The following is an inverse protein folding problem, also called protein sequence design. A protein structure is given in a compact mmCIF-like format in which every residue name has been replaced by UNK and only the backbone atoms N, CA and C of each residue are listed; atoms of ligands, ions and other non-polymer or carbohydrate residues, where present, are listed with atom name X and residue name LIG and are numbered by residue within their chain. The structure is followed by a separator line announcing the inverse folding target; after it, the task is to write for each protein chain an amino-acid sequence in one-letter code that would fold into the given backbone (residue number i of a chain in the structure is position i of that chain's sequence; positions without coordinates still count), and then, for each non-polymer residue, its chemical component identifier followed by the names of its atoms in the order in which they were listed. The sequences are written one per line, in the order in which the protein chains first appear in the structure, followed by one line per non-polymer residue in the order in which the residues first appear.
data_IF_290341889088
#
_entry.id   IF_290341889088
#
_cell.length_a   1.000
_cell.length_b   1.000
_cell.length_c   1.000
_cell.angle_alpha   90.00
_cell.angle_beta   90.00
_cell.angle_gamma   90.00
#
_symmetry.space_group_name_H-M   'P 1'
#
loop_
_entity.id
_entity.type
_entity.pdbx_description
1 polymer ?
#
# COMPACT_ATOMS: atom_id res chain seq x y z
N UNK A 1 -6.44 0.34 -2.83
CA UNK A 1 -5.85 -0.38 -2.35
C UNK A 1 -5.26 -1.35 -3.06
N UNK A 2 -5.41 -2.48 -4.33
CA UNK A 2 -4.85 -3.39 -5.02
C UNK A 2 -3.93 -2.87 -5.57
N UNK A 3 -3.85 -1.16 -6.16
CA UNK A 3 -2.56 -0.32 -6.91
C UNK A 3 -1.23 -0.03 -5.82
N UNK A 4 -2.24 0.27 -4.34
CA UNK A 4 -1.04 0.49 -3.56
C UNK A 4 0.27 -0.86 -3.02
N UNK A 5 -0.43 -2.10 -3.34
CA UNK A 5 0.47 -3.17 -3.12
C UNK A 5 0.77 -3.69 -3.91
N UNK A 6 0.83 -3.40 -5.09
CA UNK A 6 1.65 -3.64 -6.18
C UNK A 6 2.66 -2.72 -6.12
N UNK A 7 2.15 -1.24 -6.16
CA UNK A 7 3.33 0.22 -5.76
C UNK A 7 4.07 -0.18 -4.51
N UNK A 8 3.93 -0.71 -3.63
CA UNK A 8 4.31 -0.92 -2.29
C UNK A 8 5.62 -2.41 -3.01
N UNK A 9 5.27 -3.24 -3.07
CA UNK A 9 5.89 -4.08 -4.01
C UNK A 9 7.11 -3.81 -4.59
N UNK A 10 7.12 -2.68 -5.36
CA UNK A 10 7.88 -2.55 -6.37
C UNK A 10 9.41 -1.37 -5.43
N UNK A 11 9.04 -1.11 -4.07
CA UNK A 11 10.00 -0.83 -3.46
C UNK A 11 10.51 -1.74 -2.51
N UNK A 12 9.80 -2.81 -1.88
CA UNK A 12 9.90 -4.06 -0.99
C UNK A 12 11.00 -5.11 -1.59
N UNK A 13 10.67 -5.40 -2.98
CA UNK A 13 11.15 -6.10 -3.59
C UNK A 13 13.12 -5.76 -3.23
N UNK A 14 13.41 -4.73 -3.04
CA UNK A 14 14.78 -4.35 -3.27
C UNK A 14 14.87 -3.51 -1.32
N UNK A 15 14.53 -4.97 -0.82
CA UNK A 15 14.56 -4.94 0.83
C UNK A 15 15.99 -5.41 1.73
N UNK A 16 16.66 -4.63 2.46
CA UNK A 16 17.14 -5.34 3.24
C UNK A 16 17.28 -7.06 3.39
N UNK A 17 18.54 -7.47 2.81
CA UNK A 17 18.41 -8.92 2.75
C UNK A 17 17.83 -9.70 1.47
N UNK A 18 17.76 -8.78 0.76
CA UNK A 18 17.97 -9.25 -1.21
C UNK A 18 19.05 -8.74 -2.17
N UNK A 19 19.82 -8.28 -1.72
CA UNK A 19 21.20 -7.93 -2.25
C UNK A 19 22.28 -6.81 -1.43
N UNK A 20 23.17 -5.62 -2.47
CA UNK A 20 23.58 -4.44 -1.38
C UNK A 20 22.83 -3.36 -2.10
N UNK A 21 21.88 -3.76 -3.02
CA UNK A 21 21.02 -2.28 -3.46
C UNK A 21 19.90 -2.35 -3.02
N UNK A 22 19.86 -1.54 -1.56
CA UNK A 22 19.07 -1.79 -0.81
C UNK A 22 17.90 -0.16 -0.66
N UNK A 23 16.82 -0.70 -0.29
CA UNK A 23 15.45 0.89 -0.38
C UNK A 23 15.24 0.71 1.06
N UNK A 24 15.94 2.11 1.69
CA UNK A 24 15.91 2.49 3.21
C UNK A 24 14.59 2.40 3.27
N UNK A 25 13.15 2.44 2.07
CA UNK A 25 11.55 2.55 2.50
C UNK A 25 11.59 3.83 2.15
N UNK A 26 10.68 4.60 2.23
CA UNK A 26 9.76 5.57 2.15
C UNK A 26 8.67 6.23 3.07
N UNK A 27 7.63 7.38 2.45
CA UNK A 27 6.64 8.01 3.30
C UNK A 27 5.69 7.36 2.10
N UNK A 28 4.75 7.18 2.62
CA UNK A 28 3.46 6.86 1.92
C UNK A 28 2.95 8.22 1.62
N UNK A 29 2.33 8.76 0.65
CA UNK A 29 2.05 10.05 0.18
C UNK A 29 0.78 10.10 0.60
N UNK A 30 0.63 11.02 1.85
CA UNK A 30 -1.08 11.44 2.58
C UNK A 30 -1.33 10.11 3.21
N UNK A 31 -1.00 10.22 4.57
CA UNK A 31 -2.03 9.13 5.43
C UNK A 31 -3.46 9.52 5.20
N UNK A 32 -4.27 10.48 5.65
CA UNK A 32 -5.48 10.71 6.09
C UNK A 32 -6.04 11.89 4.66
N UNK A 33 -6.76 11.70 4.19
CA UNK A 33 -7.37 12.58 3.15
C UNK A 33 -7.12 14.00 3.58
N UNK A 34 -7.20 14.72 2.52
CA UNK A 34 -6.81 15.92 3.09
C UNK A 34 -7.64 17.30 1.52
N UNK A 35 -7.58 18.51 2.21
CA UNK A 35 -8.15 19.47 1.55
C UNK A 35 -6.85 20.68 0.57
N UNK A 36 -5.91 19.18 0.08
CA UNK A 36 -4.48 19.65 -0.51
C UNK A 36 -4.98 19.91 -2.20
N UNK A 37 -4.33 20.17 -2.41
CA UNK A 37 -4.07 19.80 -4.66
C UNK A 37 -4.75 18.31 -4.61
N UNK A 38 -5.32 18.14 -5.59
CA UNK A 38 -5.76 16.84 -5.75
C UNK A 38 -5.74 16.43 -7.52
N UNK A 39 -5.92 15.32 -7.87
CA UNK A 39 -6.50 14.68 -8.94
C UNK A 39 -7.69 13.34 -9.26
N UNK A 40 -8.69 14.26 -9.11
CA UNK A 40 -10.02 13.48 -9.72
C UNK A 40 -10.81 13.90 -9.23
N UNK A 41 -12.18 13.27 -9.48
CA UNK A 41 -13.83 13.81 -9.18
C UNK A 41 -14.09 14.87 -8.33
N UNK A 42 -13.71 14.50 -6.97
CA UNK A 42 -13.91 15.34 -5.73
C UNK A 42 -13.17 16.62 -5.86
N UNK A 43 -13.54 17.98 -4.95
CA UNK A 43 -12.70 18.85 -4.78
C UNK A 43 -12.00 18.67 -3.63
N UNK A 44 -11.42 17.39 -3.12
CA UNK A 44 -10.59 17.58 -2.19
C UNK A 44 -9.73 16.23 -2.50
N UNK A 45 -8.30 16.08 -2.10
CA UNK A 45 -7.09 14.96 -2.26
C UNK A 45 -7.85 13.55 -1.08
N UNK A 46 -7.91 12.70 -2.16
CA UNK A 46 -8.39 11.47 -2.09
C UNK A 46 -7.47 10.58 -2.12
N UNK A 47 -6.47 11.20 -1.72
CA UNK A 47 -4.92 9.96 -1.81
C UNK A 47 -4.49 8.91 -0.36
N UNK A 48 -5.29 9.45 0.54
CA UNK A 48 -5.15 8.97 1.87
C UNK A 48 -5.52 7.31 2.27
N UNK A 49 -4.91 6.73 3.00
CA UNK A 49 -5.36 5.51 3.39
C UNK A 49 -6.72 5.26 4.43
N UNK A 50 -6.87 6.64 5.02
CA UNK A 50 -8.14 7.26 5.67
C UNK A 50 -8.63 8.38 5.18
N UNK A 51 -9.96 8.39 5.45
CA UNK A 51 -10.33 9.55 5.16
C UNK A 51 -10.23 10.60 5.84
N UNK A 52 -10.51 11.93 5.80
CA UNK A 52 -10.46 13.39 6.32
C UNK A 52 -11.07 13.36 7.82
N UNK A 53 -11.90 12.59 8.25
CA UNK A 53 -12.51 11.90 9.52
C UNK A 53 -11.56 10.50 10.24
N UNK A 54 -10.84 10.08 9.73
CA UNK A 54 -9.99 8.91 10.29
C UNK A 54 -10.97 7.93 10.60
N UNK A 55 -11.29 8.14 9.10
CA UNK A 55 -12.25 6.24 8.75
C UNK A 55 -11.00 5.38 7.92
N UNK A 56 -11.13 4.40 8.48
CA UNK A 56 -9.77 3.48 8.23
C UNK A 56 -10.57 2.87 6.23
N UNK A 57 -9.86 3.35 5.28
CA UNK A 57 -10.57 2.42 3.76
C UNK A 57 -9.58 0.89 3.52
N UNK A 58 -10.20 0.17 2.85
CA UNK A 58 -9.49 -1.21 2.84
C UNK A 58 -7.98 -0.88 2.41
N UNK A 59 -7.23 0.26 1.79
CA UNK A 59 -6.46 0.61 1.78
C UNK A 59 -5.80 0.71 3.28
N UNK A 60 -6.03 1.32 3.97
CA UNK A 60 -5.47 0.74 5.52
C UNK A 60 -5.07 0.13 5.95
N UNK A 61 -6.05 -1.30 5.92
CA UNK A 61 -5.76 -2.62 6.80
C UNK A 61 -4.66 -3.17 5.81
N UNK A 62 -4.67 -2.59 4.27
CA UNK A 62 -3.80 -3.51 3.36
C UNK A 62 -2.32 -3.23 3.70
N UNK A 63 -1.95 -2.04 4.23
CA UNK A 63 -0.52 -1.78 4.34
C UNK A 63 -0.69 -2.04 5.71
N UNK A 64 -1.48 -2.05 6.86
CA UNK A 64 -1.41 -3.27 8.20
C UNK A 64 -0.83 -4.55 7.96
N UNK A 65 -1.58 -4.84 6.94
CA UNK A 65 -1.12 -6.30 6.74
C UNK A 65 0.79 -6.48 5.84
N UNK A 66 0.97 -5.60 5.23
CA UNK A 66 2.13 -5.44 4.23
C UNK A 66 3.27 -5.08 5.80
N UNK A 67 3.39 -4.00 6.45
CA UNK A 67 3.94 -3.43 6.86
C UNK A 67 4.03 -4.28 8.37
N UNK A 68 3.24 -5.13 8.74
CA UNK A 68 3.57 -5.92 10.26
C UNK A 68 4.94 -6.51 9.80
N UNK A 69 6.07 -6.10 9.73
CA UNK A 69 7.47 -6.61 9.94
C UNK A 69 7.91 -6.25 8.45
N UNK A 70 8.18 -4.64 8.14
CA UNK A 70 8.36 -4.21 7.52
C UNK A 70 9.53 -5.10 6.10
N UNK A 71 10.46 -5.31 6.72
CA UNK A 71 11.12 -6.61 5.98
C UNK A 71 10.97 -7.83 6.15
N UNK A 72 11.11 -8.30 7.10
CA UNK A 72 10.41 -10.12 7.33
C UNK A 72 9.15 -9.83 8.52
N UNK A 73 8.38 -10.74 8.02
CA UNK A 73 7.14 -11.13 9.05
C UNK A 73 7.31 -10.73 10.23
N UNK A 74 6.40 -9.97 11.21
CA UNK A 74 6.67 -10.11 12.57
C UNK A 74 5.86 -10.95 13.27
N UNK A 75 4.42 -10.64 12.69
CA UNK A 75 3.30 -11.20 12.72
C UNK A 75 2.18 -11.08 11.61
N UNK A 76 2.26 -12.58 11.24
CA UNK A 76 1.10 -12.86 9.98
C UNK A 76 -0.41 -12.33 9.98
N UNK A 77 -0.86 -11.80 9.30
CA UNK A 77 -1.99 -10.99 8.93
C UNK A 77 -2.53 -11.27 7.76
N UNK A 78 -3.51 -11.26 7.34
CA UNK A 78 -5.17 -11.73 6.76
C UNK A 78 -6.20 -10.62 6.37
N UNK A 79 -6.47 -9.76 5.24
CA UNK A 79 -7.22 -8.86 5.12
C UNK A 79 -7.74 -9.67 4.24
N UNK A 80 -9.43 -9.50 3.71
CA UNK A 80 -10.16 -9.17 2.42
C UNK A 80 -10.99 -7.94 1.92
N UNK A 81 -10.83 -8.08 0.72
CA UNK A 81 -10.59 -6.29 0.24
C UNK A 81 -12.21 -6.42 0.40
N UNK A 82 -13.00 -5.53 0.85
CA UNK A 82 -13.93 -4.77 0.45
C UNK A 82 -15.14 -5.44 1.87
N UNK A 83 -16.23 -5.91 1.22
CA UNK A 83 -17.60 -6.17 2.00
C UNK A 83 -18.14 -7.70 1.23
N UNK A 84 -19.03 -8.01 1.98
CA UNK A 84 -19.81 -9.65 1.35
C UNK A 84 -21.44 -9.38 1.16
N UNK A 85 -22.00 -8.09 0.98
CA UNK A 85 -23.42 -7.84 0.69
C UNK A 85 -23.23 -7.56 -1.06
N UNK A 86 -23.93 -8.51 -1.95
CA UNK A 86 -24.04 -8.23 -3.46
C UNK A 86 -25.52 -8.64 -3.93
N UNK A 87 -25.36 -8.39 -4.67
CA UNK A 87 -26.99 -9.14 -5.48
C UNK A 87 -27.00 -10.51 -5.38
N UNK A 88 -27.68 -11.05 -5.64
CA UNK A 88 -27.92 -12.60 -5.77
C UNK A 88 -27.34 -12.67 -7.52
N UNK A 89 -26.78 -13.67 -7.86
CA UNK A 89 -26.07 -14.13 -9.09
C UNK A 89 -24.96 -13.55 -9.13
N UNK A 90 -24.34 -12.79 -8.41
CA UNK A 90 -23.33 -11.74 -8.71
C UNK A 90 -21.77 -12.86 -8.54
N UNK A 91 -21.19 -13.06 -9.61
CA UNK A 91 -20.20 -13.50 -9.54
C UNK A 91 -18.62 -12.01 -9.95
N UNK A 92 -17.71 -12.30 -9.43
CA UNK A 92 -17.00 -11.16 -8.67
C UNK A 92 -15.38 -11.88 -8.50
N UNK A 93 -14.45 -10.62 -8.84
CA UNK A 93 -12.84 -11.03 -8.29
C UNK A 93 -13.00 -10.99 -6.85
N UNK A 94 -12.47 -11.56 -5.85
CA UNK A 94 -12.06 -11.54 -4.08
C UNK A 94 -10.64 -11.29 -4.38
N UNK A 95 -10.14 -10.23 -3.67
CA UNK A 95 -8.68 -9.76 -3.31
C UNK A 95 -8.29 -9.87 -1.98
N UNK A 96 -7.54 -11.20 -1.57
CA UNK A 96 -6.85 -10.64 -0.19
C UNK A 96 -5.53 -10.11 0.01
N UNK A 97 -5.23 -9.23 0.64
CA UNK A 97 -4.17 -9.01 1.11
C UNK A 97 -3.15 -9.81 2.35
N UNK A 98 -2.27 -10.72 1.70
CA UNK A 98 -1.89 -11.66 3.62
C UNK A 98 -0.17 -11.87 3.22
N UNK A 99 0.78 -11.35 4.36
CA UNK A 99 1.91 -11.63 4.43
C UNK A 99 2.32 -13.72 4.46
N UNK A 100 1.32 -14.33 4.15
CA UNK A 100 1.87 -15.34 4.27
C UNK A 100 2.27 -15.96 3.44
N UNK A 101 2.05 -17.22 2.61
CA UNK A 101 2.82 -17.92 1.25
C UNK A 101 1.57 -18.33 0.55
N UNK A 102 0.46 -18.88 1.33
CA UNK A 102 0.02 -19.16 0.10
C UNK A 102 -1.80 -18.91 1.21
N UNK A 103 -2.64 -19.05 0.34
CA UNK A 103 -3.69 -18.15 0.87
C UNK A 103 -5.24 -18.96 0.42
N UNK A 104 -6.19 -19.61 1.16
CA UNK A 104 -7.62 -20.63 0.75
C UNK A 104 -8.23 -20.15 0.76
N UNK A 105 -9.30 -19.78 -0.19
CA UNK A 105 -10.50 -18.64 0.55
C UNK A 105 -11.57 -19.88 0.64
N UNK A 106 -12.55 -19.99 1.49
CA UNK A 106 -13.69 -20.25 2.00
C UNK A 106 -15.10 -19.65 1.83
N UNK A 107 -15.82 -20.22 1.16
CA UNK A 107 -17.47 -19.76 1.15
C UNK A 107 -18.41 -21.09 1.61
N UNK A 108 -18.92 -20.69 2.93
CA UNK A 108 -19.89 -21.22 3.86
C UNK A 108 -19.42 -22.59 4.18
N UNK A 109 -17.97 -22.23 4.49
CA UNK A 109 -16.92 -23.56 4.98
C UNK A 109 -16.59 -24.55 3.63
N UNK A 110 -16.83 -24.09 2.46
CA UNK A 110 -16.32 -24.66 1.41
C UNK A 110 -15.10 -23.95 0.06
N UNK A 111 -14.01 -25.02 0.54
CA UNK A 111 -12.63 -24.66 -0.08
C UNK A 111 -13.36 -23.80 -1.43
N UNK A 112 -13.05 -22.84 -1.75
CA UNK A 112 -12.70 -22.76 -3.06
C UNK A 112 -11.44 -22.30 -4.11
N UNK A 113 -10.47 -22.90 -3.29
CA UNK A 113 -9.23 -23.46 -3.84
C UNK A 113 -8.20 -22.34 -3.30
N UNK A 114 -6.73 -22.46 -3.59
CA UNK A 114 -5.93 -21.57 -3.35
C UNK A 114 -5.69 -20.47 -3.99
N UNK A 115 -5.74 -18.45 -3.90
CA UNK A 115 -5.28 -17.87 -4.38
C UNK A 115 -3.81 -17.86 -5.32
N UNK A 116 -4.24 -17.32 -6.28
CA UNK A 116 -3.12 -16.87 -7.32
C UNK A 116 -2.26 -15.80 -6.81
N UNK A 117 -0.72 -16.05 -5.83
CA UNK A 117 -0.35 -14.90 -5.66
C UNK A 117 0.44 -14.06 -6.95
N UNK A 118 0.37 -12.63 -6.28
CA UNK A 118 1.01 -11.58 -6.80
C UNK A 118 1.29 -10.38 -6.34
N UNK A 119 2.33 -10.03 -6.82
CA UNK A 119 3.32 -8.75 -6.15
C UNK A 119 3.82 -8.94 -4.79
N UNK A 120 3.88 -10.33 -4.38
CA UNK A 120 4.13 -11.07 -3.13
C UNK A 120 3.11 -11.27 -1.96
N UNK A 121 2.34 -9.76 -1.48
CA UNK A 121 0.94 -9.95 -0.76
C UNK A 121 -0.13 -10.33 -1.50
N UNK A 122 -0.47 -9.95 -2.48
CA UNK A 122 -1.81 -9.99 -2.92
C UNK A 122 -2.40 -11.45 -3.58
N UNK A 123 -3.58 -11.60 -2.91
CA UNK A 123 -3.83 -13.45 -3.19
C UNK A 123 -5.43 -12.85 -4.24
N UNK A 124 -5.21 -13.45 -5.57
CA UNK A 124 -6.50 -13.26 -6.10
C UNK A 124 -7.51 -14.52 -6.18
N UNK A 125 -8.49 -14.31 -6.83
CA UNK A 125 -9.64 -15.62 -7.08
C UNK A 125 -10.49 -14.67 -8.22
N UNK A 126 -10.24 -14.88 -9.16
CA UNK A 126 -11.18 -14.03 -10.38
C UNK A 126 -12.75 -14.33 -10.30
N UNK A 127 -12.97 -15.78 -10.04
CA UNK A 127 -14.84 -15.66 -10.58
C UNK A 127 -15.24 -16.38 -9.12
N UNK A 128 -15.45 -15.80 -8.18
CA UNK A 128 -16.49 -16.19 -6.83
C UNK A 128 -17.78 -15.78 -7.26
N UNK A 129 -18.59 -16.72 -7.39
CA UNK A 129 -19.71 -16.49 -6.94
C UNK A 129 -20.74 -16.10 -5.80
N UNK A 130 -21.31 -15.08 -5.51
CA UNK A 130 -21.61 -14.64 -4.54
C UNK A 130 -22.59 -15.67 -3.85
N UNK A 131 -22.13 -15.92 -2.36
CA UNK A 131 -23.78 -16.84 -2.11
C UNK A 131 -23.96 -16.09 -0.57
N UNK A 132 -24.97 -15.56 -0.14
CA UNK A 132 -25.09 -15.11 1.29
C UNK A 132 -24.40 -16.25 2.47
N UNK A 133 -23.52 -15.29 3.37
CA UNK A 133 -23.24 -16.37 4.61
C UNK A 133 -21.64 -15.64 4.87
N UNK A 134 -20.86 -16.81 4.95
CA UNK A 134 -19.50 -16.44 5.44
C UNK A 134 -18.43 -16.65 4.45
N UNK A 135 -17.59 -15.40 3.88
CA UNK A 135 -16.58 -15.51 3.41
C UNK A 135 -14.82 -15.81 4.00
N UNK A 136 -14.10 -16.78 4.15
CA UNK A 136 -12.90 -16.72 5.07
C UNK A 136 -11.84 -16.70 3.80
N UNK A 137 -10.84 -16.32 4.20
CA UNK A 137 -9.40 -16.52 3.68
C UNK A 137 -8.66 -16.73 4.75
N UNK A 138 -7.91 -17.97 4.95
CA UNK A 138 -7.02 -18.55 5.63
C UNK A 138 -5.55 -18.84 4.82
N UNK A 139 -5.03 -18.38 5.69
CA UNK A 139 -3.16 -18.05 5.48
C UNK A 139 -2.45 -19.18 6.16
N UNK A 140 -1.52 -19.43 4.94
CA UNK A 140 -0.46 -20.95 5.76
C UNK A 140 0.93 -20.43 5.37
N UNK A 141 1.52 -20.95 5.86
CA UNK A 141 3.36 -20.33 5.80
C UNK A 141 4.00 -21.45 4.85
N UNK A 142 4.97 -20.95 4.98
CA UNK A 142 5.69 -22.17 3.64
C UNK A 142 5.69 -23.42 4.25
N UNK A 143 5.29 -24.10 5.65
CA UNK A 143 5.63 -25.44 6.28
C UNK A 143 4.15 -25.68 5.85
N UNK A 144 2.78 -25.10 5.34
CA UNK A 144 1.65 -25.40 5.37
C UNK A 144 0.71 -25.33 6.73
N UNK A 145 1.36 -24.68 7.57
CA UNK A 145 0.66 -24.34 9.04
C UNK A 145 -0.22 -23.15 8.89
N UNK A 146 -1.54 -23.13 9.10
CA UNK A 146 -2.18 -21.80 9.31
C UNK A 146 -1.90 -21.17 9.96
N UNK A 147 -1.94 -19.49 9.88
CA UNK A 147 -0.96 -18.37 10.63
C UNK A 147 -1.77 -17.35 10.88
N UNK A 148 -2.56 -17.24 9.92
CA UNK A 148 -3.85 -16.29 10.05
C UNK A 148 -5.38 -16.63 9.15
N UNK A 149 -6.61 -16.15 9.87
CA UNK A 149 -7.43 -15.86 9.27
C UNK A 149 -8.27 -14.38 9.33
N UNK A 150 -9.03 -14.63 8.01
CA UNK A 150 -9.89 -13.04 8.00
C UNK A 150 -11.08 -13.60 7.47
N UNK A 151 -12.35 -12.95 7.76
CA UNK A 151 -13.72 -13.33 7.38
C UNK A 151 -14.13 -12.35 7.51
N UNK A 152 -15.40 -12.22 6.39
CA UNK A 152 -16.47 -11.39 5.91
C UNK A 152 -17.57 -12.02 6.17
N UNK A 153 -18.73 -11.61 6.65
CA UNK A 153 -20.07 -12.10 6.85
C UNK A 153 -21.23 -10.81 5.87
N UNK A 154 -22.10 -11.76 5.24
CA UNK A 154 -23.28 -11.06 5.00
C UNK A 154 -24.38 -10.51 5.81
N UNK A 155 -24.06 -8.94 5.77
CA UNK A 155 -24.99 -8.20 6.98
C UNK A 155 -26.27 -8.39 6.61
N UNK A 156 -27.06 -7.83 7.97
CA UNK A 156 -29.10 -8.25 7.25
C UNK A 156 -29.32 -6.44 7.08
N UNK A 157 -30.35 -6.53 6.51
CA UNK A 157 -31.40 -4.95 6.51
C UNK A 157 -30.72 -4.55 7.92
N UNK A 158 -30.79 -2.74 7.44
CA UNK A 158 -30.40 -1.71 8.38
C UNK A 158 -31.76 -1.59 9.13
N UNK A 159 -31.59 -1.65 10.54
CA UNK A 159 -32.07 -2.07 11.71
C UNK A 159 -32.07 -0.92 12.66
N UNK A 160 -31.22 -0.47 13.21
CA UNK A 160 -30.86 1.00 13.83
C UNK A 160 -29.79 1.88 13.67
N UNK A 161 -29.52 2.68 14.18
CA UNK A 161 -28.60 3.73 14.38
C UNK A 161 -27.67 3.70 15.63
N UNK A 162 -26.18 3.41 15.20
CA UNK A 162 -25.54 3.28 16.57
C UNK A 162 -24.49 4.47 16.66
N UNK A 163 -24.42 4.73 18.10
CA UNK A 163 -23.42 6.27 17.88
C UNK A 163 -22.56 5.71 19.32
N UNK A 164 -21.65 6.04 18.66
CA UNK A 164 -20.22 5.90 19.99
C UNK A 164 -19.62 7.12 19.38
N UNK A 165 -18.90 7.38 21.03
CA UNK A 165 -17.65 8.74 21.31
C UNK A 165 -16.37 8.10 21.50
N UNK A 166 -15.28 8.74 20.59
CA UNK A 166 -14.24 8.62 21.09
C UNK A 166 -13.57 9.42 22.19
N UNK A 167 -13.41 10.01 22.91
CA UNK A 167 -12.66 10.87 23.86
C UNK A 167 -11.31 10.67 23.93
N UNK A 168 -10.92 12.09 24.45
CA UNK A 168 -9.28 11.77 25.25
C UNK A 168 -9.88 10.84 26.20
N UNK A 169 -8.70 9.88 26.68
CA UNK A 169 -8.58 8.99 27.53
C UNK A 169 -8.83 9.00 28.78
N UNK A 170 -8.68 10.68 29.13
CA UNK A 170 -8.73 11.37 30.84
C UNK A 170 -10.21 11.43 30.69
N UNK A 171 -10.88 11.49 29.54
CA UNK A 171 -12.29 11.99 29.67
C UNK A 171 -12.36 13.19 28.69
N UNK A 172 -13.32 14.04 28.30
CA UNK A 172 -13.77 14.80 27.57
C UNK A 172 -13.70 16.22 28.18
N UNK A 173 -12.86 17.03 28.15
CA UNK A 173 -12.72 18.34 28.82
C UNK A 173 -13.02 19.42 28.13
N UNK A 174 -13.56 20.54 29.16
CA UNK A 174 -14.39 21.83 28.75
C UNK A 174 -13.43 22.83 29.39
N UNK A 175 -12.66 23.06 28.17
CA UNK A 175 -11.37 23.55 28.31
C UNK A 175 -11.81 24.89 26.68
N UNK A 176 -13.04 24.23 26.28
CA UNK A 176 -13.36 25.02 24.81
C UNK A 176 -12.85 24.55 23.59
N UNK A 177 -11.89 23.77 23.71
CA UNK A 177 -10.82 23.36 22.28
C UNK A 177 -10.96 21.98 22.37
N UNK A 178 -11.21 20.70 23.45
CA UNK A 178 -11.29 19.57 23.22
C UNK A 178 -12.21 18.94 22.38
N UNK A 179 -12.13 17.79 21.78
CA UNK A 179 -12.83 17.34 20.81
C UNK A 179 -13.37 16.04 20.98
N UNK A 180 -14.72 15.65 20.82
CA UNK A 180 -15.15 14.55 20.77
C UNK A 180 -15.03 14.21 19.22
N UNK A 181 -14.83 12.27 19.29
CA UNK A 181 -15.15 12.41 18.03
C UNK A 181 -16.69 11.58 17.96
N UNK A 182 -17.85 11.52 17.09
CA UNK A 182 -18.99 10.94 17.19
C UNK A 182 -18.58 9.75 16.03
N UNK A 183 -19.06 8.73 15.80
CA UNK A 183 -19.19 8.15 15.19
C UNK A 183 -20.66 7.42 15.29
N UNK A 184 -21.27 7.75 13.65
CA UNK A 184 -22.71 7.05 13.63
C UNK A 184 -22.29 5.61 12.91
N UNK A 185 -23.08 4.84 13.00
CA UNK A 185 -22.91 3.56 12.13
C UNK A 185 -24.59 3.40 11.64
N UNK A 186 -24.67 3.02 10.57
CA UNK A 186 -26.02 2.54 10.78
C UNK A 186 -25.53 0.53 10.27
N UNK A 187 -26.37 -0.18 11.33
CA UNK A 187 -26.05 -1.21 11.52
C UNK A 187 -27.98 -2.35 11.31
N UNK A 188 -27.40 -3.33 11.06
CA UNK A 188 -28.47 -4.32 11.69
C UNK A 188 -28.96 -5.08 13.07
N UNK A 189 -29.66 -5.61 12.82
CA UNK A 189 -30.66 -6.00 13.76
C UNK A 189 -29.25 -7.14 15.28
N UNK A 190 -27.95 -7.62 14.01
CA UNK A 190 -26.88 -8.05 15.12
C UNK A 190 -26.06 -7.03 15.49
N UNK A 191 -26.18 -5.81 14.85
CA UNK A 191 -25.42 -4.80 15.33
C UNK A 191 -23.94 -4.78 14.23
N UNK A 192 -24.32 -5.49 13.39
CA UNK A 192 -23.18 -5.39 11.98
C UNK A 192 -23.86 -4.20 11.31
N UNK A 193 -22.35 -3.15 10.85
CA UNK A 193 -22.57 -2.57 9.98
C UNK A 193 -23.28 -2.70 8.29
N UNK A 194 -23.89 -1.92 8.12
CA UNK A 194 -24.59 -2.04 7.08
C UNK A 194 -23.99 -1.65 5.55
N UNK A 195 -22.43 -2.43 4.98
CA UNK A 195 -21.86 -1.87 4.12
C UNK A 195 -22.16 -0.90 3.15
N UNK A 196 -23.52 -1.12 2.50
CA UNK A 196 -24.08 -0.34 1.23
C UNK A 196 -25.14 0.36 1.79
N UNK A 197 -25.43 0.96 2.70
CA UNK A 197 -25.82 1.99 3.32
C UNK A 197 -25.00 3.72 3.34
N UNK A 198 -25.88 4.30 2.73
CA UNK A 198 -25.41 5.69 2.24
C UNK A 198 -26.62 6.83 2.78
N UNK A 199 -27.49 6.54 3.68
CA UNK A 199 -28.14 7.60 3.71
C UNK A 199 -28.31 8.95 4.79
N UNK A 200 -29.00 9.41 4.39
CA UNK A 200 -28.59 10.83 5.52
C UNK A 200 -29.11 10.74 6.86
N UNK A 201 -28.06 10.92 7.78
CA UNK A 201 -28.35 10.93 9.34
C UNK A 201 -28.76 12.47 10.17
N UNK A 202 -29.45 12.89 10.08
CA UNK A 202 -30.35 14.35 11.23
C UNK A 202 -29.70 14.37 12.18
N UNK A 203 -28.82 15.24 13.15
CA UNK A 203 -28.19 15.00 14.10
C UNK A 203 -28.96 16.68 14.66
N UNK A 204 -28.79 16.62 16.35
CA UNK A 204 -29.38 17.55 17.07
C UNK A 204 -28.69 17.72 18.57
N UNK A 205 -27.80 18.69 18.70
CA UNK A 205 -27.19 18.53 20.11
C UNK A 205 -27.66 20.05 20.72
N UNK A 206 -28.15 19.21 21.72
CA UNK A 206 -27.91 20.25 22.88
C UNK A 206 -27.03 19.91 24.54
N UNK A 207 -26.41 20.96 24.83
CA UNK A 207 -26.15 20.99 26.11
C UNK A 207 -24.61 21.77 25.97
N UNK A 208 -23.87 22.17 26.58
CA UNK A 208 -22.43 22.69 26.74
C UNK A 208 -21.51 22.22 25.80
N UNK A 209 -21.80 22.36 24.50
CA UNK A 209 -20.76 22.02 23.51
C UNK A 209 -21.28 22.60 21.99
N UNK A 210 -20.03 22.66 21.17
CA UNK A 210 -20.51 23.54 19.31
C UNK A 210 -20.26 21.95 18.81
N UNK A 211 -21.20 22.05 17.75
CA UNK A 211 -21.19 21.06 16.71
C UNK A 211 -20.18 21.53 15.79
N UNK A 212 -19.24 20.73 15.16
CA UNK A 212 -17.80 20.96 14.47
C UNK A 212 -18.26 19.72 12.92
N UNK A 213 -19.35 19.51 13.15
CA UNK A 213 -19.54 18.66 11.47
C UNK A 213 -18.96 17.75 11.32
N UNK A 214 -19.09 16.64 10.17
CA UNK A 214 -18.13 15.82 9.89
C UNK A 214 -18.10 16.20 8.11
N UNK A 215 -18.03 15.24 7.19
CA UNK A 215 -17.64 15.30 5.72
C UNK A 215 -18.37 14.62 5.33
N UNK A 216 -18.81 14.70 4.04
CA UNK A 216 -19.68 13.64 3.23
C UNK A 216 -19.23 14.36 1.89
N UNK A 217 -19.56 12.87 0.52
CA UNK A 217 -19.51 13.74 -0.99
C UNK A 217 -20.87 14.06 -0.86
N UNK A 218 -21.25 15.58 -2.03
CA UNK A 218 -22.00 15.99 -2.07
C UNK A 218 -21.92 18.05 -1.84
N UNK A 219 -22.60 18.66 -1.44
CA UNK A 219 -22.60 19.81 -2.41
C UNK A 219 -22.07 20.64 -0.57
N UNK A 220 -21.19 21.30 -0.76
CA UNK A 220 -20.37 21.96 0.15
C UNK A 220 -19.41 20.49 0.94
N UNK A 221 -19.47 19.70 0.94
CA UNK A 221 -18.60 18.22 1.29
C UNK A 221 -19.54 17.88 2.89
N UNK A 222 -20.77 19.01 3.16
CA UNK A 222 -21.69 18.69 4.27
C UNK A 222 -20.89 18.91 5.89
N UNK A 223 -19.81 20.29 5.19
CA UNK A 223 -18.96 20.64 6.24
C UNK A 223 -19.77 21.45 6.89
N UNK A 224 -19.70 21.67 8.64
CA UNK A 224 -20.49 21.53 9.66
C UNK A 224 -21.95 21.37 9.48
N UNK A 225 -22.91 21.17 8.76
CA UNK A 225 -24.49 20.81 8.59
C UNK A 225 -24.52 19.56 9.17
N UNK A 226 -25.94 19.37 10.10
CA UNK A 226 -26.16 18.78 11.01
C UNK A 226 -27.14 17.46 9.77
N UNK A 227 -27.33 17.67 8.69
CA UNK A 227 -27.37 16.59 8.16
C UNK A 227 -26.20 16.20 7.32
N UNK A 228 -25.79 14.84 7.77
CA UNK A 228 -24.57 14.04 7.30
C UNK A 228 -25.00 12.79 6.85
N UNK A 229 -24.31 12.55 5.48
CA UNK A 229 -24.61 11.26 5.01
C UNK A 229 -23.67 10.15 5.89
N UNK A 230 -24.56 8.74 5.69
CA UNK A 230 -22.97 7.78 6.21
C UNK A 230 -22.68 7.89 4.78
N UNK A 231 -21.68 7.05 4.97
CA UNK A 231 -20.94 6.53 3.53
C UNK A 231 -20.41 4.62 4.19
N UNK A 232 -20.74 3.86 2.97
CA UNK A 232 -20.36 2.63 3.42
C UNK A 232 -20.74 2.24 4.92
N UNK A 233 -22.16 2.84 5.36
CA UNK A 233 -22.97 2.51 6.59
C UNK A 233 -22.43 3.09 7.77
N UNK A 234 -21.08 4.08 7.72
CA UNK A 234 -20.37 4.85 8.62
C UNK A 234 -20.19 6.27 8.51
N UNK A 235 -20.77 7.20 9.44
CA UNK A 235 -19.46 8.42 9.11
C UNK A 235 -19.31 8.98 10.84
N UNK A 236 -18.60 10.19 10.70
CA UNK A 236 -17.96 10.52 12.16
C UNK A 236 -17.94 11.97 11.96
N UNK A 237 -18.65 12.53 13.26
CA UNK A 237 -18.87 14.17 13.45
C UNK A 237 -17.62 14.36 14.74
N UNK A 238 -17.29 15.80 14.24
CA UNK A 238 -16.51 16.71 15.36
C UNK A 238 -17.71 17.37 16.43
N UNK A 239 -17.49 17.02 17.48
CA UNK A 239 -18.57 18.08 18.84
C UNK A 239 -17.35 18.45 19.93
N UNK A 240 -17.53 19.99 19.63
CA UNK A 240 -16.28 20.42 20.78
C UNK A 240 -17.08 21.00 22.03
N UNK A 241 -16.10 21.01 22.80
CA UNK A 241 -16.25 21.18 24.43
C UNK A 241 -17.03 22.93 24.48
N UNK A 242 -17.55 23.29 25.17
CA UNK A 242 -17.26 24.88 25.58
C UNK A 242 -16.73 24.86 26.88
N UNK A 243 -16.29 25.99 27.33
CA UNK A 243 -15.34 26.38 28.54
C UNK A 243 -16.12 25.83 29.54
N UNK A 244 -17.23 25.49 29.58
CA UNK A 244 -18.29 25.62 31.14
C UNK A 244 -18.76 23.68 30.72
N UNK A 245 -18.11 22.98 31.75
CA UNK A 245 -18.51 21.67 32.19
C UNK A 245 -20.07 21.41 32.50
N UNK A 246 -20.58 20.49 31.58
CA UNK A 246 -21.86 20.03 31.33
C UNK A 246 -22.42 18.94 30.48
N UNK A 247 -23.42 18.58 30.55
CA UNK A 247 -24.17 17.20 30.04
C UNK A 247 -24.43 17.28 28.78
N UNK A 248 -23.81 16.64 27.70
CA UNK A 248 -24.32 17.00 26.19
C UNK A 248 -25.22 16.07 25.55
N UNK A 249 -25.71 16.21 25.13
CA UNK A 249 -26.94 15.37 24.37
C UNK A 249 -27.42 15.23 23.25
N UNK A 250 -26.49 14.19 22.40
CA UNK A 250 -26.77 14.23 21.22
C UNK A 250 -28.02 13.24 20.51
N UNK A 251 -28.43 13.53 19.37
CA UNK A 251 -29.69 13.17 18.72
C UNK A 251 -29.37 12.48 17.21
N UNK A 252 -29.63 11.00 17.15
CA UNK A 252 -29.58 10.92 15.27
C UNK A 252 -30.81 10.38 15.23
N UNK A 253 -31.29 10.83 13.86
CA UNK A 253 -32.55 10.34 13.34
C UNK A 253 -31.96 10.36 12.09
N UNK A 254 -32.74 9.15 11.63
CA UNK A 254 -32.68 8.54 9.95
C UNK A 254 -34.01 8.00 9.18
N UNK A 255 -34.10 7.85 8.20
CA UNK A 255 -35.45 7.90 7.72
C UNK A 255 -35.59 6.22 7.97
N UNK A 256 -36.86 5.82 8.27
CA UNK A 256 -37.11 4.49 8.66
C UNK A 256 -36.06 3.62 9.97
N UNK A 257 -35.64 4.56 10.52
CA UNK A 257 -34.99 3.98 11.55
C UNK A 257 -35.51 4.66 12.67
N UNK A 258 -35.14 3.76 14.21
CA UNK A 258 -35.27 4.69 15.46
C UNK A 258 -34.16 5.30 15.21
N UNK A 259 -34.87 6.31 16.55
CA UNK A 259 -33.90 7.75 16.67
C UNK A 259 -32.66 7.05 18.13
N UNK A 260 -31.37 7.19 17.49
CA UNK A 260 -30.50 6.97 18.78
C UNK A 260 -30.33 7.93 19.45
N UNK A 261 -29.88 7.69 20.89
CA UNK A 261 -29.26 8.96 21.70
C UNK A 261 -28.21 8.86 21.98
N UNK A 262 -26.99 9.56 22.33
CA UNK A 262 -25.71 9.55 23.13
C UNK A 262 -25.23 10.56 24.24
N UNK A 263 -25.29 10.76 25.23
CA UNK A 263 -25.22 11.54 26.53
C UNK A 263 -23.99 11.38 26.76
N UNK A 264 -23.22 12.52 26.46
CA UNK A 264 -21.67 12.89 27.12
C UNK A 264 -21.92 14.15 28.35
N UNK A 265 -20.29 13.63 29.08
CA UNK A 265 -19.85 14.74 30.06
C UNK A 265 -19.20 15.49 29.70
N UNK A 266 -18.67 16.29 30.02
CA UNK A 266 -17.43 17.43 30.03
C UNK A 266 -17.23 17.17 31.64
N UNK A 267 -15.71 16.96 31.73
CA UNK A 267 -14.95 17.44 32.94
C UNK A 267 -14.64 18.93 32.88
N UNK A 268 -14.88 19.90 33.94
CA UNK A 268 -14.32 21.15 34.11
C UNK A 268 -12.57 21.23 34.12
N UNK A 269 -12.05 22.17 33.36
CA UNK A 269 -11.07 22.51 33.74
C UNK A 269 -10.46 23.80 34.69
N UNK A 270 -9.83 23.70 35.54
CA UNK A 270 -9.52 24.23 36.60
C UNK A 270 -8.70 26.09 35.69
N UNK A 271 -9.21 27.01 35.73
CA UNK A 271 -8.80 28.40 35.25
C UNK A 271 -8.49 29.02 36.40
N UNK A 272 -7.35 29.78 36.82
CA UNK A 272 -7.27 30.96 37.58
C UNK A 272 -6.28 31.94 36.41
N UNK A 273 -6.75 32.85 36.48
CA UNK A 273 -6.62 34.27 36.06
C UNK A 273 -6.06 33.90 34.77
N UNK A 274 -6.56 33.23 33.93
CA UNK A 274 -6.33 33.19 32.60
C UNK A 274 -5.31 31.55 32.20
N UNK A 275 -4.81 31.15 32.96
CA UNK A 275 -4.35 30.06 32.81
C UNK A 275 -4.70 28.69 33.29
N UNK A 276 -4.18 27.46 32.65
CA UNK A 276 -4.72 26.29 33.67
C UNK A 276 -3.54 25.35 33.58
N UNK A 277 -3.40 24.55 34.38
CA UNK A 277 -2.57 23.47 34.91
C UNK A 277 -2.68 22.41 34.16
N UNK A 278 -3.90 22.35 33.25
CA UNK A 278 -4.08 21.22 32.56
C UNK A 278 -3.44 21.17 31.17
N UNK A 279 -2.52 20.06 30.38
CA UNK A 279 -1.68 20.33 29.76
C UNK A 279 -1.94 18.69 29.17
N UNK A 280 -3.12 18.81 28.13
CA UNK A 280 -3.59 17.17 27.31
C UNK A 280 -2.19 16.47 26.89
N UNK A 281 -1.62 17.63 26.18
CA UNK A 281 0.04 17.16 25.78
C UNK A 281 0.58 15.70 26.42
N UNK A 282 0.60 16.07 28.33
CA UNK A 282 1.53 15.35 29.47
C UNK A 282 0.36 14.10 29.44
N UNK A 283 -0.89 14.02 28.96
CA UNK A 283 -1.50 12.38 29.15
C UNK A 283 -1.93 11.58 28.37
N UNK A 284 -1.08 12.07 27.09
CA UNK A 284 -1.43 10.98 26.50
C UNK A 284 0.14 10.41 26.48
N UNK A 285 -0.20 9.18 27.52
CA UNK A 285 1.35 8.03 26.66
C UNK A 285 1.49 7.02 26.13
N UNK A 286 2.95 7.16 25.37
CA UNK A 286 3.40 6.77 24.58
C UNK A 286 2.98 5.18 24.81
N UNK A 287 2.65 4.62 23.60
CA UNK A 287 2.69 2.85 23.01
C UNK A 287 4.18 2.36 22.89
N UNK A 288 4.88 1.98 24.29
CA UNK A 288 6.07 1.28 24.54
C UNK A 288 6.12 -0.65 24.26
N UNK A 289 4.80 -0.79 23.63
CA UNK A 289 4.54 -2.32 23.48
C UNK A 289 5.31 -3.38 22.77
N UNK A 290 5.92 -3.06 21.59
CA UNK A 290 7.09 -3.27 20.68
C UNK A 290 8.43 -3.84 21.16
N UNK A 291 8.99 -3.28 22.66
CA UNK A 291 9.78 -3.14 24.15
C UNK A 291 11.02 -2.15 22.75
N UNK A 292 12.41 -2.49 23.24
CA UNK A 292 13.77 -2.03 22.90
C UNK A 292 14.02 -2.50 21.21
N UNK A 293 14.90 -1.74 20.62
CA UNK A 293 15.45 -1.62 19.38
C UNK A 293 16.13 -3.26 19.63
N UNK A 294 15.96 -4.17 18.75
CA UNK A 294 16.77 -5.27 18.80
C UNK A 294 18.40 -4.78 18.57
N UNK A 295 18.89 -5.58 18.79
CA UNK A 295 20.99 -5.43 18.61
C UNK A 295 21.00 -6.72 17.39
N UNK A 296 19.89 -7.11 16.73
CA UNK A 296 20.23 -7.64 15.61
C UNK A 296 19.66 -7.09 14.11
N UNK A 297 19.84 -7.57 13.27
CA UNK A 297 18.99 -7.23 11.86
C UNK A 297 17.79 -7.75 12.04
N UNK A 298 16.48 -7.06 11.93
CA UNK A 298 15.00 -7.58 11.81
C UNK A 298 15.00 -8.23 10.74
N UNK A 299 16.02 -9.16 9.73
CA UNK A 299 15.69 -9.46 8.17
C UNK A 299 16.84 -10.45 8.58
N UNK A 300 16.39 -11.55 7.39
CA UNK A 300 17.43 -12.78 7.18
C UNK A 300 18.27 -12.52 5.75
N UNK A 301 19.17 -12.77 5.58
CA UNK A 301 20.04 -12.34 4.03
C UNK A 301 19.03 -13.74 3.46
N UNK A 302 18.94 -13.87 2.24
CA UNK A 302 17.91 -14.62 1.22
C UNK A 302 18.98 -14.28 -0.26
N UNK A 303 19.49 -13.66 -0.40
CA UNK A 303 20.61 -13.60 -1.25
C UNK A 303 21.89 -13.10 -1.32
N UNK A 304 23.00 -13.17 -1.90
CA UNK A 304 23.66 -12.54 -1.45
C UNK A 304 24.31 -11.59 -3.42
N UNK A 305 24.90 -10.70 -3.34
CA UNK A 305 25.72 -10.01 -4.34
C UNK A 305 26.95 -10.60 -4.70
N UNK A 306 27.00 -10.75 -6.06
CA UNK A 306 27.98 -11.13 -6.70
C UNK A 306 29.05 -10.05 -7.18
N UNK A 307 30.16 -9.43 -6.56
CA UNK A 307 30.59 -8.61 -7.22
C UNK A 307 31.37 -8.42 -8.67
N UNK A 308 31.02 -7.52 -9.57
CA UNK A 308 31.59 -7.02 -10.78
C UNK A 308 32.92 -6.63 -11.16
N UNK A 309 33.51 -7.39 -11.37
CA UNK A 309 35.38 -7.01 -11.26
C UNK A 309 35.68 -6.27 -12.32
N UNK A 310 35.02 -6.47 -13.90
CA UNK A 310 35.07 -5.74 -15.02
C UNK A 310 34.16 -5.74 -16.23
N UNK A 311 34.06 -5.36 -16.85
CA UNK A 311 32.57 -5.18 -18.05
C UNK A 311 33.15 -4.32 -19.40
N UNK A 312 33.45 -5.75 -20.42
CA UNK A 312 33.23 -5.04 -21.93
C UNK A 312 31.77 -5.15 -22.59
N UNK A 313 32.25 -4.28 -23.36
CA UNK A 313 30.72 -3.79 -24.07
C UNK A 313 30.70 -3.92 -25.83
N UNK A 314 29.52 -4.15 -26.50
CA UNK A 314 30.02 -3.80 -28.20
C UNK A 314 30.40 -2.50 -28.44
N UNK A 315 29.72 -1.41 -27.88
CA UNK A 315 30.28 0.18 -27.94
C UNK A 315 30.13 0.81 -26.38
N UNK A 316 30.78 1.81 -26.52
CA UNK A 316 31.47 2.74 -25.36
C UNK A 316 32.05 2.44 -24.20
N UNK A 317 33.05 1.73 -24.75
CA UNK A 317 33.44 0.49 -23.96
C UNK A 317 34.66 0.74 -22.56
N UNK A 318 35.16 2.34 -22.40
CA UNK A 318 35.63 3.40 -21.49
C UNK A 318 34.33 3.45 -20.52
N UNK A 319 33.06 3.46 -20.63
CA UNK A 319 32.00 4.27 -20.02
C UNK A 319 30.64 2.25 -19.15
N UNK A 320 32.10 1.35 -19.15
CA UNK A 320 31.00 0.34 -19.09
C UNK A 320 30.93 0.24 -17.37
N UNK A 321 31.39 0.81 -16.78
CA UNK A 321 31.36 1.03 -15.36
C UNK A 321 30.48 1.59 -15.32
N UNK A 322 29.84 2.90 -15.76
CA UNK A 322 28.95 3.51 -15.67
C UNK A 322 27.45 2.41 -15.35
N UNK A 323 27.63 1.41 -15.41
CA UNK A 323 26.36 -0.06 -15.35
C UNK A 323 26.56 -0.10 -14.30
N UNK A 324 27.41 0.38 -13.02
CA UNK A 324 27.61 -0.71 -11.71
C UNK A 324 28.13 -0.14 -11.12
N UNK A 325 28.29 1.36 -10.76
CA UNK A 325 29.06 2.27 -10.39
C UNK A 325 28.20 3.12 -9.32
N UNK A 326 26.89 2.39 -8.85
CA UNK A 326 25.82 2.88 -7.40
C UNK A 326 25.97 4.59 -7.75
N UNK A 327 25.69 5.07 -9.13
CA UNK A 327 25.15 6.27 -9.41
C UNK A 327 24.56 6.22 -10.11
N UNK A 328 23.00 6.65 -10.18
CA UNK A 328 21.79 6.13 -10.73
C UNK A 328 22.00 7.52 -11.42
N UNK A 329 22.62 8.33 -12.24
CA UNK A 329 22.91 9.61 -12.98
C UNK A 329 23.85 9.39 -14.02
N UNK A 330 24.28 8.52 -13.80
CA UNK A 330 25.38 7.60 -14.66
C UNK A 330 24.11 6.52 -15.20
N UNK A 331 24.94 6.07 -16.97
CA UNK A 331 24.65 5.59 -17.37
C UNK A 331 25.90 4.39 -18.49
N UNK A 332 25.59 3.06 -18.97
CA UNK A 332 26.11 2.49 -19.96
C UNK A 332 25.00 2.47 -21.34
N UNK A 333 25.26 3.13 -22.52
CA UNK A 333 24.57 2.63 -23.66
C UNK A 333 25.25 2.52 -24.61
N UNK A 334 24.95 1.57 -25.83
CA UNK A 334 25.36 1.34 -26.89
C UNK A 334 25.30 2.58 -28.11
N UNK A 335 25.50 2.69 -29.25
CA UNK A 335 25.58 3.39 -30.12
C UNK A 335 25.00 3.29 -31.42
N UNK A 336 23.12 2.82 -30.63
CA UNK A 336 22.41 2.14 -31.22
C UNK A 336 22.24 0.95 -32.12
N UNK A 337 23.11 0.93 -32.82
CA UNK A 337 22.95 -0.59 -33.13
C UNK A 337 22.99 -1.47 -32.44
N UNK A 338 21.77 -2.64 -33.37
CA UNK A 338 21.63 -3.79 -32.33
C UNK A 338 22.77 -4.98 -32.63
N UNK A 339 23.66 -4.62 -33.25
CA UNK A 339 24.86 -5.37 -33.44
C UNK A 339 26.43 -5.32 -32.31
N UNK A 340 25.75 -4.03 -31.56
CA UNK A 340 26.92 -3.66 -30.43
C UNK A 340 26.20 -3.31 -29.05
N UNK A 341 24.71 -3.71 -28.98
CA UNK A 341 24.04 -3.57 -27.72
C UNK A 341 23.87 -4.89 -27.29
N UNK A 342 24.96 -5.20 -26.73
CA UNK A 342 25.65 -5.77 -25.29
C UNK A 342 26.64 -5.80 -24.77
N UNK A 343 26.47 -6.16 -23.40
CA UNK A 343 27.51 -6.03 -22.43
C UNK A 343 27.90 -7.56 -21.66
N UNK A 344 29.15 -7.41 -21.61
CA UNK A 344 29.64 -8.98 -20.81
C UNK A 344 30.47 -8.54 -19.61
N UNK A 345 29.61 -8.91 -18.32
CA UNK A 345 30.08 -8.55 -16.81
C UNK A 345 31.23 -10.13 -16.53
N UNK A 346 32.27 -9.60 -16.30
CA UNK A 346 33.39 -10.50 -15.42
C UNK A 346 32.78 -10.42 -13.80
N UNK A 347 32.59 -11.55 -13.54
CA UNK A 347 32.43 -11.45 -11.35
C UNK A 347 33.79 -11.94 -10.83
N UNK A 348 33.24 -11.82 -9.61
CA UNK A 348 34.60 -12.03 -8.75
C UNK A 348 34.70 -13.14 -8.72
N UNK A 349 33.91 -14.11 -8.98
CA UNK A 349 33.80 -15.62 -8.48
C UNK A 349 32.82 -16.30 -9.83
N UNK A 350 32.71 -17.64 -9.63
CA UNK A 350 32.07 -18.48 -10.38
C UNK A 350 30.84 -18.51 -9.71
N UNK A 351 29.60 -18.27 -10.28
CA UNK A 351 28.45 -17.91 -8.99
C UNK A 351 27.11 -18.46 -10.14
N UNK A 352 26.51 -19.31 -9.33
CA UNK A 352 24.64 -19.89 -10.07
C UNK A 352 24.05 -18.60 -10.12
N UNK A 353 24.37 -17.14 -10.52
CA UNK A 353 23.49 -16.29 -10.48
C UNK A 353 22.03 -16.56 -10.81
N UNK A 354 21.01 -16.75 -9.99
CA UNK A 354 19.73 -16.50 -10.18
C UNK A 354 18.30 -15.26 -10.49
N UNK A 355 19.26 -14.22 -10.09
CA UNK A 355 18.52 -13.24 -9.85
C UNK A 355 19.50 -11.73 -10.50
N UNK A 356 19.02 -11.27 -11.74
CA UNK A 356 19.35 -10.21 -12.26
C UNK A 356 18.65 -8.73 -11.66
N UNK A 357 19.26 -7.48 -11.04
CA UNK A 357 18.52 -6.77 -10.62
C UNK A 357 19.45 -5.73 -11.52
N UNK A 358 18.26 -5.57 -12.56
CA UNK A 358 18.48 -4.36 -13.28
C UNK A 358 17.94 -3.02 -13.63
N UNK A 359 18.59 -2.05 -13.60
CA UNK A 359 17.66 -0.15 -13.68
C UNK A 359 18.21 -0.04 -15.45
N UNK A 360 17.03 -0.27 -16.05
CA UNK A 360 17.25 0.76 -17.69
C UNK A 360 17.05 1.93 -17.55
N UNK A 361 16.99 2.35 -18.50
CA UNK A 361 17.24 3.62 -18.67
C UNK A 361 15.53 4.04 -19.31
N UNK A 362 14.40 5.04 -19.11
CA UNK A 362 13.09 5.00 -19.61
C UNK A 362 12.34 3.75 -19.06
N UNK A 363 12.74 2.60 -17.92
CA UNK A 363 12.19 2.03 -17.14
C UNK A 363 10.24 1.89 -16.62
N UNK A 364 9.90 3.21 -17.05
CA UNK A 364 8.65 3.71 -16.63
C UNK A 364 7.76 3.44 -17.94
N UNK A 365 8.30 3.66 -18.61
CA UNK A 365 7.45 3.48 -20.54
C UNK A 365 8.52 2.67 -21.05
N UNK A 366 9.31 2.08 -21.04
CA UNK A 366 9.86 1.71 -22.14
C UNK A 366 10.07 -0.24 -21.22
N UNK A 367 9.56 -1.17 -22.77
CA UNK A 367 10.21 -2.98 -22.27
C UNK A 367 11.58 -3.16 -22.72
N UNK A 368 12.01 -3.82 -22.74
CA UNK A 368 13.63 -3.70 -23.33
C UNK A 368 13.45 -5.76 -23.65
N UNK A 369 13.59 -6.01 -25.23
CA UNK A 369 13.60 -7.41 -25.38
C UNK A 369 15.36 -7.94 -25.15
N UNK A 370 15.31 -8.57 -23.59
CA UNK A 370 16.64 -9.05 -23.51
C UNK A 370 16.91 -10.18 -23.94
N UNK A 371 18.21 -10.82 -23.86
CA UNK A 371 18.78 -12.16 -23.40
C UNK A 371 19.72 -12.38 -22.51
N UNK A 372 20.16 -12.67 -21.75
CA UNK A 372 21.34 -13.24 -20.79
C UNK A 372 22.00 -14.57 -21.01
N UNK A 373 23.05 -14.38 -21.00
CA UNK A 373 23.91 -15.71 -21.13
C UNK A 373 24.79 -15.90 -19.86
N UNK A 374 25.07 -17.24 -19.95
CA UNK A 374 26.10 -17.11 -18.85
C UNK A 374 26.98 -17.97 -19.59
N UNK A 375 28.56 -17.68 -19.72
CA UNK A 375 29.30 -17.66 -20.31
C UNK A 375 28.92 -18.03 -21.98
N UNK A 376 28.41 -19.44 -22.29
CA UNK A 376 28.41 -19.36 -23.89
C UNK A 376 26.36 -19.86 -23.80
N UNK A 377 25.86 -19.91 -22.75
CA UNK A 377 24.65 -20.23 -22.41
C UNK A 377 23.17 -19.67 -22.60
N UNK A 378 22.38 -19.46 -22.82
CA UNK A 378 21.14 -18.78 -23.02
C UNK A 378 20.55 -19.36 -21.43
N UNK A 379 20.44 -18.70 -20.78
CA UNK A 379 19.91 -18.81 -19.34
C UNK A 379 18.40 -17.56 -19.09
N UNK A 380 18.95 -16.64 -19.44
CA UNK A 380 17.08 -15.92 -19.44
C UNK A 380 16.59 -15.28 -21.01
N UNK A 381 15.48 -15.30 -21.58
CA UNK A 381 14.92 -13.73 -22.52
C UNK A 381 13.31 -13.42 -22.34
N UNK A 382 13.50 -12.63 -22.87
CA UNK A 382 12.16 -12.20 -22.25
C UNK A 382 12.16 -10.63 -22.82
N UNK A 383 10.86 -10.20 -22.02
CA UNK A 383 10.86 -8.78 -22.22
C UNK A 383 10.20 -8.28 -20.82
N UNK A 384 11.05 -6.80 -20.64
CA UNK A 384 11.14 -6.49 -19.45
C UNK A 384 10.18 -5.96 -18.91
N UNK A 385 9.81 -5.90 -17.69
CA UNK A 385 8.35 -5.28 -17.07
C UNK A 385 8.33 -3.65 -17.12
N UNK A 386 8.03 -3.15 -16.70
CA UNK A 386 7.73 -1.42 -16.38
C UNK A 386 7.75 -1.58 -15.27
N UNK A 387 8.42 -0.60 -14.38
CA UNK A 387 8.58 -0.56 -13.06
C UNK A 387 8.58 1.05 -12.67
N UNK A 388 8.71 1.47 -11.39
CA UNK A 388 9.02 2.70 -10.74
C UNK A 388 10.53 2.73 -9.80
N UNK A 389 11.18 1.18 -10.04
CA UNK A 389 12.64 1.22 -9.72
C UNK A 389 13.06 0.48 -10.66
N UNK A 390 14.00 -0.80 -9.93
CA UNK A 390 14.76 -1.94 -10.46
C UNK A 390 13.95 -3.09 -11.30
N UNK A 391 14.28 -3.62 -12.18
CA UNK A 391 13.67 -4.63 -12.71
C UNK A 391 14.31 -6.33 -12.32
N UNK A 392 13.82 -7.20 -12.24
CA UNK A 392 14.41 -8.32 -12.32
C UNK A 392 14.48 -9.67 -12.76
N UNK A 393 15.26 -9.85 -13.56
CA UNK A 393 15.42 -10.83 -14.41
C UNK A 393 15.30 -12.74 -14.18
N UNK A 394 14.27 -13.20 -13.49
CA UNK A 394 14.22 -14.35 -12.75
C UNK A 394 15.12 -15.38 -13.75
N UNK A 395 16.02 -15.78 -12.91
CA UNK A 395 16.76 -17.31 -14.11
C UNK A 395 16.29 -18.28 -13.08
N UNK A 396 15.14 -19.46 -14.18
CA UNK A 396 14.79 -21.02 -13.24
C UNK A 396 15.97 -21.99 -13.48
N UNK A 397 17.06 -21.73 -14.17
CA UNK A 397 18.19 -22.83 -14.44
C UNK A 397 19.51 -21.53 -14.45
N UNK A 398 19.99 -21.35 -13.69
CA UNK A 398 21.25 -20.76 -13.17
C UNK A 398 22.34 -22.30 -13.46
N UNK A 399 23.20 -21.50 -14.30
CA UNK A 399 24.47 -21.78 -14.96
C UNK A 399 25.51 -21.25 -14.47
N UNK A 400 26.27 -21.85 -13.53
CA UNK A 400 27.80 -21.67 -12.70
C UNK A 400 28.78 -20.96 -13.84
N UNK A 401 28.86 -19.92 -13.85
CA UNK A 401 29.93 -18.68 -14.70
C UNK A 401 30.32 -17.71 -13.49
N UNK A 402 31.39 -17.01 -14.12
CA UNK A 402 31.93 -15.47 -13.77
C UNK A 402 31.94 -14.59 -15.09
N UNK A 403 31.11 -14.99 -15.91
CA UNK A 403 30.91 -14.49 -17.11
C UNK A 403 29.29 -14.34 -17.36
N UNK A 404 28.50 -12.94 -17.37
CA UNK A 404 27.21 -12.64 -17.56
C UNK A 404 27.38 -11.91 -18.46
N UNK A 405 26.43 -11.79 -20.01
CA UNK A 405 26.25 -11.35 -21.05
C UNK A 405 24.73 -11.39 -20.95
N UNK A 406 24.99 -10.05 -21.25
CA UNK A 406 22.99 -8.95 -21.23
C UNK A 406 22.89 -8.29 -22.88
N UNK A 407 22.15 -8.55 -23.43
CA UNK A 407 21.94 -8.52 -24.94
C UNK A 407 20.69 -8.41 -24.96
N UNK A 408 20.77 -7.32 -26.22
CA UNK A 408 19.23 -6.79 -27.07
C UNK A 408 19.01 -7.50 -27.91
N UNK A 409 17.92 -8.21 -27.79
CA UNK A 409 17.23 -9.22 -28.94
C UNK A 409 16.37 -8.51 -30.10
N UNK A 410 15.82 -7.35 -30.27
CA UNK A 410 15.38 -6.72 -30.90
C UNK A 410 15.16 -4.85 -30.60
N UNK A 411 13.90 -4.59 -31.50
CA UNK A 411 13.61 -3.41 -30.98
C UNK A 411 12.68 -3.43 -29.76
N UNK A 412 13.48 -2.17 -29.06
CA UNK A 412 12.62 -1.71 -27.31
C UNK A 412 11.02 -1.40 -28.05
N UNK A 413 9.79 -1.64 -27.23
CA UNK A 413 8.83 -1.19 -27.17
C UNK A 413 8.56 0.76 -26.12
N UNK A 414 8.38 1.24 -26.59
CA UNK A 414 8.03 2.53 -26.29
C UNK A 414 6.44 2.35 -25.79
N UNK A 415 5.44 2.71 -24.94
CA UNK A 415 4.30 2.59 -24.40
C UNK A 415 4.24 2.58 -22.97
N UNK A 416 3.73 4.20 -22.63
CA UNK A 416 3.86 4.99 -21.30
C UNK A 416 2.66 3.81 -20.71
N UNK A 417 3.11 2.98 -19.38
CA UNK A 417 1.83 2.01 -18.58
C UNK A 417 1.83 2.61 -17.29
N UNK A 418 1.99 3.86 -17.12
CA UNK A 418 1.48 4.64 -16.20
C UNK A 418 1.08 5.76 -16.38
N UNK A 419 0.58 6.13 -17.61
CA UNK A 419 0.15 7.21 -17.94
C UNK A 419 -1.68 8.09 -17.20
N UNK A 420 -2.11 7.24 -16.46
CA UNK A 420 -2.77 7.44 -15.38
C UNK A 420 -2.22 8.78 -14.48
N UNK A 421 -1.01 8.30 -14.14
CA UNK A 421 -0.11 9.09 -12.95
C UNK A 421 0.23 10.59 -13.94
N UNK A 422 -0.39 11.23 -13.48
CA UNK A 422 -0.04 12.97 -14.18
C UNK A 422 1.23 13.37 -12.60
N UNK A 423 2.51 13.35 -13.48
CA UNK A 423 3.34 14.48 -12.51
C UNK A 423 3.29 15.89 -12.13
N UNK A 424 3.65 16.76 -11.64
CA UNK A 424 3.61 17.73 -11.18
C UNK A 424 4.84 18.66 -12.39
N UNK A 425 5.80 18.01 -12.55
CA UNK A 425 6.56 18.84 -13.30
C UNK A 425 7.27 17.46 -14.67
N UNK A 426 6.50 17.89 -15.84
CA UNK A 426 6.72 17.83 -16.90
C UNK A 426 6.84 16.36 -17.84
N UNK A 427 5.84 15.56 -16.74
CA UNK A 427 6.43 13.86 -16.89
C UNK A 427 7.20 12.81 -17.05
N UNK A 428 8.29 13.49 -16.23
CA UNK A 428 9.52 12.44 -16.54
C UNK A 428 9.89 12.97 -14.72
N UNK A 429 9.85 11.95 -14.16
CA UNK A 429 10.14 11.90 -12.77
C UNK A 429 11.85 12.18 -12.25
N UNK A 430 12.86 12.17 -13.34
CA UNK A 430 13.84 13.05 -13.29
C UNK A 430 14.63 13.43 -14.76
N UNK A 431 15.82 14.03 -14.19
CA UNK A 431 16.66 14.52 -15.46
C UNK A 431 16.61 13.15 -16.85
N UNK A 432 17.37 12.16 -15.73
CA UNK A 432 17.45 10.89 -16.96
C UNK A 432 16.33 10.31 -17.64
N UNK A 433 15.19 10.79 -17.01
CA UNK A 433 13.83 10.19 -17.66
C UNK A 433 13.73 11.25 -18.86
N UNK A 434 13.76 12.29 -18.34
CA UNK A 434 13.83 13.40 -19.25
C UNK A 434 14.15 13.48 -20.56
N UNK A 435 15.91 12.92 -20.43
CA UNK A 435 16.90 12.66 -21.50
C UNK A 435 16.60 11.42 -22.52
N UNK A 436 15.54 10.66 -21.67
CA UNK A 436 15.41 9.17 -22.50
C UNK A 436 14.14 9.31 -23.21
N UNK A 437 13.09 10.22 -23.32
CA UNK A 437 11.94 10.56 -24.28
C UNK A 437 13.28 11.30 -25.54
N UNK A 438 14.12 11.92 -25.31
CA UNK A 438 15.05 12.69 -26.62
C UNK A 438 15.80 11.49 -27.56
N UNK A 439 16.13 10.29 -26.65
CA UNK A 439 16.79 9.39 -27.38
C UNK A 439 15.88 7.77 -27.65
N UNK A 440 15.00 7.87 -28.49
CA UNK A 440 14.17 7.22 -29.27
C UNK A 440 15.08 6.52 -30.02
N UNK A 441 16.32 5.88 -30.35
CA UNK A 441 16.73 4.90 -31.33
C UNK A 441 15.83 3.44 -30.98
N UNK A 442 15.38 2.76 -31.78
CA UNK A 442 14.99 1.40 -31.42
C UNK A 442 16.05 -0.05 -31.07
N UNK A 443 17.27 0.58 -31.23
CA UNK A 443 18.19 -1.01 -30.84
C UNK A 443 19.28 -0.03 -29.25
N UNK A 444 18.56 1.06 -28.44
CA UNK A 444 19.50 1.33 -27.88
C UNK A 444 19.09 0.78 -26.64
N UNK A 445 20.05 -0.15 -25.96
CA UNK A 445 20.60 -1.29 -24.58
C UNK A 445 21.13 0.09 -23.36
N UNK A 446 20.56 0.42 -23.07
CA UNK A 446 20.40 1.78 -21.84
C UNK A 446 20.66 0.97 -20.28
N UNK A 447 21.83 1.05 -20.12
CA UNK A 447 21.87 0.40 -18.30
C UNK A 447 22.63 1.46 -17.50
N UNK A 448 21.49 1.42 -16.49
CA UNK A 448 22.06 2.66 -15.55
C UNK A 448 22.75 1.78 -14.48
N UNK A 449 22.04 0.79 -13.68
CA UNK A 449 22.12 -0.40 -12.73
C UNK A 449 22.28 -1.56 -12.54
N UNK A 450 23.27 -2.30 -12.70
CA UNK A 450 23.39 -4.14 -12.45
C UNK A 450 23.47 -4.22 -11.45
N UNK A 451 23.08 -5.37 -11.07
CA UNK A 451 23.79 -6.36 -9.93
C UNK A 451 23.20 -7.96 -10.07
N UNK A 452 24.05 -8.83 -9.49
CA UNK A 452 23.86 -10.20 -9.60
C UNK A 452 23.83 -10.91 -8.46
N UNK A 453 22.84 -11.48 -8.43
CA UNK A 453 22.28 -12.15 -7.13
C UNK A 453 21.78 -13.76 -6.91
N UNK A 454 22.87 -14.65 -6.07
CA UNK A 454 22.44 -16.08 -5.96
C UNK A 454 21.98 -15.81 -5.04
N UNK A 455 20.73 -16.55 -4.98
CA UNK A 455 19.93 -17.42 -3.49
C UNK A 455 20.71 -18.37 -2.54
N UNK A 456 20.97 -17.82 -1.51
CA UNK A 456 21.33 -18.15 -0.19
C UNK A 456 20.77 -19.84 0.04
N UNK A 457 20.67 -20.51 0.15
CA UNK A 457 19.84 -22.26 0.38
C UNK A 457 20.59 -22.43 1.14
N UNK A 458 19.04 -22.14 2.21
CA UNK A 458 18.81 -22.32 3.74
C UNK A 458 19.20 -24.15 3.72
N UNK A 459 19.82 -24.20 4.98
CA UNK A 459 20.64 -25.30 5.20
C UNK A 459 19.55 -26.33 5.77
#
# INVERSE_FOLDING_TARGET
ALEMVRRWYDYWRERPGTGLRVSAGGTKIIFSDSNTHYRGEENYRRSGVTDPMRIEKDAFFAHQVMWNGWVDTDKFQTYIIGHWNYPEHTVKPVYVVSNGEQVELLLNGKSLGKGKRESHFLFTFDKVAYQAGRLEAVSYDGKGREVSRYTLSTVGEAARLELTAMQNPEGFHADGADMALLQVEVVDKDGRRCPLDNRTVRFTLKGEAEWRGGIAQGKDNHILDMNLPVECGINRALIRSTAKAGKIVVTAEAEGLPAARLTLQTVPVKVADGLSDYLPQLTLKGRLDKGETPLTPSYTDTKRDIAIVSAEAGANRTETGNSHDDNELSEWANDGRLSTAWITYTLAEKASVDDICIKLNGWRSRSYPLEVYAGDELIWSGNTEKSLGYVHLEVDKPVCSDKITVRLKGSTTDKDAFGQIVEVAGGAANDMEKKAKEGKGKHNLRIIEIEFLESIKSR
#
